data_IF_329922292385
#
_entry.id   IF_329922292385
#
_cell.length_a   1.000
_cell.length_b   1.000
_cell.length_c   1.000
_cell.angle_alpha   90.00
_cell.angle_beta   90.00
_cell.angle_gamma   90.00
#
_symmetry.space_group_name_H-M   'P 1'
#
loop_
_entity.id
_entity.type
_entity.pdbx_description
1 polymer ?
#
# COMPACT_ATOMS: atom_id res chain seq x y z
N UNK A 1 13.53 12.79 7.88
CA UNK A 1 14.95 13.13 7.38
C UNK A 1 14.52 12.02 6.03
N UNK A 2 15.18 12.47 4.86
CA UNK A 2 15.48 11.83 3.45
C UNK A 2 16.90 10.39 3.86
N UNK A 3 15.94 9.50 3.67
CA UNK A 3 16.63 8.33 4.04
C UNK A 3 16.61 8.51 2.06
N UNK A 4 18.06 8.93 1.97
CA UNK A 4 19.12 8.67 0.67
C UNK A 4 19.39 7.20 0.81
N UNK A 5 19.75 6.17 -0.26
CA UNK A 5 20.19 4.98 -0.67
C UNK A 5 21.69 4.95 -0.69
N UNK A 6 22.46 5.16 0.21
CA UNK A 6 24.08 5.54 0.36
C UNK A 6 24.38 4.53 0.62
N UNK A 7 24.28 3.27 0.37
CA UNK A 7 24.86 2.11 0.43
C UNK A 7 24.90 1.19 -0.54
N UNK A 8 26.32 1.14 -0.80
CA UNK A 8 27.12 -0.22 -2.28
C UNK A 8 26.64 -1.69 -1.95
N UNK A 9 25.84 -1.83 -1.07
CA UNK A 9 25.02 -3.17 -0.64
C UNK A 9 23.52 -3.05 -1.28
N UNK A 10 23.35 -4.41 -2.31
CA UNK A 10 22.12 -4.59 -2.51
C UNK A 10 21.10 -4.22 -1.25
N UNK A 11 19.95 -3.39 -1.50
CA UNK A 11 19.16 -2.95 -0.23
C UNK A 11 17.97 -4.14 -0.30
N UNK A 12 17.73 -3.83 0.68
CA UNK A 12 16.68 -5.54 1.35
C UNK A 12 15.74 -4.68 1.60
N UNK A 13 14.63 -5.31 0.94
CA UNK A 13 12.94 -4.60 1.27
C UNK A 13 11.95 -5.38 1.94
N UNK A 14 11.38 -5.52 2.95
CA UNK A 14 10.94 -6.23 3.71
C UNK A 14 9.35 -5.56 2.69
N UNK A 15 8.57 -7.09 2.13
CA UNK A 15 7.19 -6.79 1.50
C UNK A 15 6.30 -7.57 2.21
N UNK A 16 5.17 -7.05 1.95
CA UNK A 16 4.33 -8.07 2.07
C UNK A 16 3.37 -8.19 0.48
N UNK A 17 2.75 -9.34 -0.21
CA UNK A 17 2.35 -9.89 -1.47
C UNK A 17 2.03 -8.71 -2.66
N UNK A 18 1.72 -7.58 -2.43
CA UNK A 18 1.39 -6.85 -3.62
C UNK A 18 2.09 -5.62 -4.00
N UNK A 19 3.01 -5.35 -3.14
CA UNK A 19 4.35 -4.28 -3.30
C UNK A 19 4.61 -4.21 -4.98
N UNK A 20 4.87 -5.18 -5.85
CA UNK A 20 5.50 -5.22 -7.49
C UNK A 20 5.10 -3.94 -8.56
N UNK A 21 3.85 -3.77 -7.76
CA UNK A 21 3.00 -2.73 -8.54
C UNK A 21 3.77 -1.07 -8.03
N UNK A 22 3.71 -0.85 -6.94
CA UNK A 22 4.03 0.42 -6.16
C UNK A 22 5.54 0.27 -6.72
N UNK A 23 6.21 -0.31 -6.41
CA UNK A 23 8.07 -0.58 -7.22
C UNK A 23 7.97 -0.21 -8.90
N UNK A 24 7.17 -0.93 -9.35
CA UNK A 24 6.99 -0.29 -10.92
C UNK A 24 6.73 1.37 -11.16
N UNK A 25 5.82 1.35 -10.59
CA UNK A 25 4.97 2.79 -10.37
C UNK A 25 5.85 3.83 -10.05
N UNK A 26 6.97 3.48 -8.90
CA UNK A 26 8.16 4.23 -8.72
C UNK A 26 9.07 4.24 -9.60
N UNK A 27 9.29 3.74 -10.51
CA UNK A 27 10.23 3.49 -11.67
C UNK A 27 11.33 2.52 -11.07
N UNK A 28 11.26 1.96 -9.68
CA UNK A 28 12.57 0.96 -8.87
C UNK A 28 12.60 -0.06 -9.75
N UNK A 29 11.44 -1.11 -10.51
CA UNK A 29 11.60 -2.39 -10.87
C UNK A 29 10.59 -2.16 -12.02
N UNK A 30 10.88 -2.67 -13.16
CA UNK A 30 10.35 -3.35 -14.53
C UNK A 30 9.40 -4.51 -14.31
N UNK A 31 8.50 -4.27 -14.51
CA UNK A 31 7.41 -5.79 -14.30
C UNK A 31 7.57 -5.98 -15.86
N UNK A 32 7.16 -7.61 -16.23
CA UNK A 32 6.75 -8.01 -17.42
C UNK A 32 5.52 -7.60 -17.55
N UNK A 33 4.78 -7.81 -16.79
CA UNK A 33 2.86 -7.48 -16.86
C UNK A 33 2.65 -6.35 -15.69
N UNK A 34 2.39 -4.96 -16.01
CA UNK A 34 2.34 -4.38 -14.58
C UNK A 34 0.73 -4.44 -13.89
N UNK A 35 -0.41 -4.97 -15.13
CA UNK A 35 -1.58 -4.88 -14.64
C UNK A 35 -1.76 -6.44 -14.02
N UNK A 36 -0.58 -7.41 -14.00
CA UNK A 36 -0.87 -8.65 -13.11
C UNK A 36 -0.58 -8.63 -11.59
N UNK A 37 -1.95 -8.74 -11.19
CA UNK A 37 -1.68 -8.33 -9.17
C UNK A 37 -1.08 -9.25 -8.57
N UNK A 38 -1.20 -10.53 -9.66
CA UNK A 38 -0.08 -11.92 -9.22
C UNK A 38 0.98 -11.64 -9.18
N UNK A 39 1.23 -11.07 -9.92
CA UNK A 39 3.05 -10.79 -10.43
C UNK A 39 4.15 -11.87 -9.37
N UNK A 40 5.07 -12.27 -9.30
CA UNK A 40 5.71 -12.80 -8.69
C UNK A 40 7.03 -12.32 -8.99
N UNK A 41 8.65 -12.11 -7.81
CA UNK A 41 9.64 -11.92 -7.94
C UNK A 41 10.14 -12.29 -9.36
N UNK A 42 9.61 -13.49 -9.69
CA UNK A 42 9.63 -13.93 -11.38
C UNK A 42 9.98 -12.99 -12.45
N UNK A 43 8.52 -12.37 -11.99
CA UNK A 43 8.27 -11.51 -13.15
C UNK A 43 8.90 -10.18 -13.63
N UNK A 44 9.94 -9.58 -12.53
CA UNK A 44 10.77 -8.38 -12.61
C UNK A 44 11.79 -8.65 -13.58
N UNK A 45 11.46 -7.73 -14.88
CA UNK A 45 12.59 -8.22 -15.86
C UNK A 45 13.39 -6.97 -15.58
N UNK A 46 13.73 -5.65 -14.65
CA UNK A 46 14.68 -5.15 -14.58
C UNK A 46 14.63 -4.70 -13.03
N UNK A 47 15.98 -5.18 -12.26
CA UNK A 47 15.83 -4.39 -10.99
C UNK A 47 17.34 -3.66 -11.15
N UNK A 48 17.57 -2.50 -11.88
CA UNK A 48 18.97 -2.14 -11.72
C UNK A 48 19.61 -1.30 -10.60
N UNK A 49 18.89 -1.76 -9.03
CA UNK A 49 19.41 -1.45 -8.26
C UNK A 49 19.73 -2.58 -7.03
N UNK A 50 19.29 -3.97 -7.88
CA UNK A 50 19.79 -5.16 -7.43
C UNK A 50 18.77 -5.18 -6.22
N UNK A 51 17.87 -4.43 -5.64
CA UNK A 51 17.14 -4.71 -4.82
C UNK A 51 16.64 -6.15 -4.31
N UNK A 52 16.90 -6.88 -2.97
CA UNK A 52 16.51 -8.24 -2.39
C UNK A 52 14.99 -7.77 -1.50
N UNK A 53 14.30 -8.44 -1.51
CA UNK A 53 13.05 -8.72 -1.61
C UNK A 53 12.61 -9.49 -0.44
N UNK A 54 12.65 -9.34 1.01
CA UNK A 54 12.06 -10.54 1.88
C UNK A 54 10.57 -10.47 2.06
N UNK A 55 9.65 -11.37 1.95
CA UNK A 55 8.19 -11.61 1.97
C UNK A 55 8.20 -11.87 3.24
N UNK A 56 6.98 -11.09 3.96
CA UNK A 56 7.21 -11.13 5.33
C UNK A 56 5.24 -10.70 5.43
N UNK A 57 4.53 -11.21 6.63
CA UNK A 57 3.49 -11.11 6.67
C UNK A 57 3.23 -9.55 7.21
N UNK A 58 2.16 -9.03 7.09
CA UNK A 58 2.15 -7.50 6.82
C UNK A 58 2.03 -6.97 8.28
N UNK A 59 1.72 -7.85 9.52
CA UNK A 59 1.54 -7.46 10.44
C UNK A 59 2.97 -7.40 11.28
N UNK A 60 4.16 -7.73 10.37
CA UNK A 60 5.59 -7.52 10.78
C UNK A 60 6.43 -7.18 10.25
N UNK A 61 5.92 -6.13 9.19
CA UNK A 61 6.62 -5.24 8.48
C UNK A 61 6.86 -3.83 9.56
N UNK A 62 6.10 -3.55 10.35
CA UNK A 62 6.43 -1.86 10.99
C UNK A 62 7.79 -2.34 12.43
N UNK A 63 7.61 -3.88 12.43
CA UNK A 63 8.69 -4.29 13.42
C UNK A 63 9.96 -4.57 13.35
N UNK A 64 10.09 -4.86 11.54
CA UNK A 64 11.53 -5.68 10.87
C UNK A 64 12.24 -4.21 10.47
N UNK A 65 11.41 -2.70 9.89
CA UNK A 65 11.86 -1.64 10.01
C UNK A 65 13.22 -1.49 10.19
N UNK A 66 14.02 -1.31 11.25
CA UNK A 66 14.94 -1.20 12.01
C UNK A 66 15.84 -2.42 11.13
N UNK A 67 15.55 -3.46 10.75
CA UNK A 67 16.42 -4.45 10.37
C UNK A 67 16.63 -4.34 8.47
N UNK A 68 15.83 -3.54 8.25
CA UNK A 68 15.88 -3.57 6.57
C UNK A 68 16.23 -2.31 6.07
N UNK A 69 16.21 -1.91 4.56
CA UNK A 69 16.63 -0.38 4.08
C UNK A 69 15.65 -0.31 3.92
N UNK A 70 14.50 -0.61 3.50
CA UNK A 70 13.03 0.07 3.44
C UNK A 70 11.87 -1.36 3.78
N UNK A 71 10.37 -1.14 3.87
CA UNK A 71 9.63 -2.22 4.13
C UNK A 71 8.31 -1.27 3.71
N UNK A 72 7.59 -2.28 2.50
CA UNK A 72 6.13 -1.83 2.34
C UNK A 72 5.10 -2.07 2.82
N UNK A 73 4.67 -0.93 3.96
CA UNK A 73 3.54 -0.96 4.62
C UNK A 73 2.38 -0.93 4.65
N UNK A 74 1.32 -1.80 4.80
CA UNK A 74 -0.01 -1.52 5.28
C UNK A 74 -0.89 0.06 4.96
N UNK A 75 -0.97 1.02 4.79
CA UNK A 75 -1.05 1.99 5.55
C UNK A 75 -2.45 1.83 7.34
N UNK A 76 -2.94 0.68 7.44
CA UNK A 76 -3.60 0.34 8.44
C UNK A 76 -2.62 -0.26 9.50
N UNK A 77 -1.21 -0.77 9.61
CA UNK A 77 -0.48 -1.29 10.03
C UNK A 77 0.43 -0.55 10.39
N UNK A 78 0.93 0.60 9.51
CA UNK A 78 1.38 2.14 9.66
C UNK A 78 0.67 2.49 10.64
N UNK A 79 -0.44 2.98 10.73
CA UNK A 79 -0.96 3.89 11.60
C UNK A 79 -0.52 3.41 12.76
N UNK A 80 -1.17 1.83 12.74
CA UNK A 80 -1.25 1.24 14.58
C UNK A 80 0.14 1.60 15.15
N UNK A 81 1.32 1.41 14.21
CA UNK A 81 2.95 1.37 14.69
C UNK A 81 3.18 2.60 14.76
N UNK A 82 1.67 3.26 14.82
CA UNK A 82 2.94 5.02 14.95
C UNK A 82 3.18 5.95 13.99
N UNK A 83 3.55 5.47 12.58
CA UNK A 83 3.38 5.97 11.53
C UNK A 83 2.29 6.50 10.66
N UNK A 84 2.96 7.93 9.90
CA UNK A 84 2.25 8.77 9.78
C UNK A 84 2.67 8.85 7.71
N UNK A 85 1.67 7.86 7.41
CA UNK A 85 2.15 7.90 5.75
C UNK A 85 2.43 8.68 4.89
N UNK A 86 1.61 10.13 5.24
CA UNK A 86 2.27 11.41 4.31
C UNK A 86 3.21 11.99 5.02
N UNK A 87 3.75 11.44 6.35
CA UNK A 87 4.81 12.87 6.90
C UNK A 87 5.95 11.26 6.58
N UNK A 88 5.77 9.88 6.82
CA UNK A 88 7.09 8.79 6.91
C UNK A 88 7.38 8.09 6.10
N UNK A 89 6.41 8.71 4.76
CA UNK A 89 7.14 7.23 3.83
C UNK A 89 7.50 8.04 2.42
N UNK A 90 8.37 7.40 1.94
CA UNK A 90 9.71 7.78 0.71
C UNK A 90 8.48 7.54 -0.32
N UNK A 91 7.43 6.55 -0.47
CA UNK A 91 6.83 6.42 -1.91
C UNK A 91 5.02 6.08 -1.13
N UNK A 92 4.29 7.11 -1.18
CA UNK A 92 2.67 6.77 -1.22
C UNK A 92 1.98 6.29 -2.41
N UNK A 93 1.09 5.45 -1.93
CA UNK A 93 0.19 5.06 -3.20
C UNK A 93 -1.04 5.61 -3.10
N UNK A 94 -1.26 6.25 -4.56
CA UNK A 94 -2.41 7.16 -5.01
C UNK A 94 -3.53 6.64 -5.19
N UNK A 95 -4.67 7.31 -5.39
CA UNK A 95 -5.95 7.24 -5.41
C UNK A 95 -6.67 6.19 -7.04
N UNK A 96 -5.52 6.15 -7.85
CA UNK A 96 -5.21 5.39 -8.76
C UNK A 96 -4.99 3.51 -8.52
N UNK A 97 -4.61 3.50 -7.66
CA UNK A 97 -4.17 2.07 -6.77
C UNK A 97 -5.25 1.18 -7.10
N UNK A 98 -4.98 0.13 -7.94
CA UNK A 98 -5.67 -0.65 -8.03
C UNK A 98 -6.29 -1.74 -6.25
N UNK A 99 -5.73 -1.38 -5.70
CA UNK A 99 -6.14 -2.18 -4.16
C UNK A 99 -6.86 -1.03 -3.46
N UNK A 100 -8.12 -1.13 -3.65
CA UNK A 100 -9.60 -0.02 -3.17
C UNK A 100 -10.17 -1.01 -2.32
N UNK A 101 -10.31 -0.75 -0.80
CA UNK A 101 -11.29 -1.37 0.09
C UNK A 101 -12.68 -0.73 -1.00
N UNK A 102 -13.26 -1.97 -0.54
CA UNK A 102 -15.01 -2.32 -1.07
C UNK A 102 -15.88 -3.00 0.17
N UNK A 103 -16.81 -2.51 -0.25
CA UNK A 103 -18.07 -3.15 0.19
C UNK A 103 -18.31 -4.30 -0.21
N UNK A 104 -18.09 -5.44 0.47
CA UNK A 104 -18.56 -7.12 -0.06
C UNK A 104 -19.97 -7.09 0.37
N UNK A 105 -20.96 -7.60 -0.24
CA UNK A 105 -22.42 -8.43 -0.10
C UNK A 105 -22.82 -9.63 -0.61
N UNK A 106 -23.59 -10.47 -0.48
CA UNK A 106 -23.89 -11.29 -0.91
C UNK A 106 -24.64 -11.51 -2.76
N UNK A 107 -24.54 -12.10 -3.42
CA UNK A 107 -24.53 -11.71 -4.73
C UNK A 107 -26.00 -11.93 -4.70
N UNK A 108 -27.07 -11.10 -5.18
CA UNK A 108 -28.30 -10.67 -4.82
C UNK A 108 -28.66 -9.30 -4.10
N UNK A 109 -27.75 -9.18 -2.84
CA UNK A 109 -28.38 -8.03 -2.01
C UNK A 109 -27.91 -6.70 -2.18
N UNK A 110 -27.02 -6.41 -3.60
CA UNK A 110 -26.63 -5.11 -4.14
C UNK A 110 -27.56 -3.85 -4.17
N UNK A 111 -29.02 -4.35 -4.48
CA UNK A 111 -29.93 -3.32 -4.55
C UNK A 111 -30.38 -3.29 -3.37
N UNK A 112 -30.79 -3.80 -2.28
CA UNK A 112 -31.38 -3.98 -0.89
C UNK A 112 -31.45 -2.32 -0.91
N UNK A 113 -32.33 -1.57 -0.02
CA UNK A 113 -32.19 0.14 0.42
C UNK A 113 -31.74 -0.08 1.43
N UNK A 114 -31.26 -1.15 2.75
CA UNK A 114 -30.24 -0.91 3.85
C UNK A 114 -29.22 -0.72 3.24
N UNK A 115 -28.68 -1.52 2.19
CA UNK A 115 -26.94 -2.01 1.88
C UNK A 115 -26.88 -0.05 0.98
N UNK A 116 -27.88 -0.01 0.25
CA UNK A 116 -27.86 1.75 -0.36
C UNK A 116 -27.56 2.58 0.67
N UNK A 117 -28.36 2.62 1.49
CA UNK A 117 -28.52 3.60 2.20
C UNK A 117 -27.02 3.63 3.30
N UNK A 118 -26.00 2.85 3.67
CA UNK A 118 -25.14 2.29 4.23
C UNK A 118 -23.79 2.82 3.14
N UNK A 119 -23.83 2.52 2.05
CA UNK A 119 -23.23 3.28 1.03
C UNK A 119 -22.75 4.53 0.74
N UNK A 120 -24.36 5.04 0.68
CA UNK A 120 -24.79 6.69 1.16
C UNK A 120 -23.76 7.04 2.03
N UNK A 121 -24.22 6.75 3.16
CA UNK A 121 -23.73 7.57 4.88
C UNK A 121 -22.11 7.32 4.70
N UNK A 122 -21.65 6.14 4.22
CA UNK A 122 -20.47 6.12 4.03
C UNK A 122 -19.63 7.14 3.19
N UNK A 123 -20.01 7.40 1.80
CA UNK A 123 -19.61 8.55 0.89
C UNK A 123 -19.91 9.75 1.21
N UNK A 124 -19.77 10.36 2.18
CA UNK A 124 -19.69 11.99 2.34
C UNK A 124 -19.10 12.23 2.73
N UNK A 125 -18.69 13.92 2.55
CA UNK A 125 -17.62 14.64 2.92
C UNK A 125 -17.48 14.42 4.35
N UNK A 126 -18.58 14.43 5.36
CA UNK A 126 -18.28 14.35 6.27
C UNK A 126 -16.99 12.94 7.30
N UNK A 127 -17.53 12.12 6.35
CA UNK A 127 -16.52 10.47 6.52
C UNK A 127 -15.05 10.80 5.78
N UNK A 128 -15.16 11.16 4.59
CA UNK A 128 -13.93 11.90 3.62
C UNK A 128 -13.23 12.42 4.70
N UNK A 129 -13.71 13.65 5.43
CA UNK A 129 -12.89 14.53 6.31
C UNK A 129 -12.23 13.82 7.40
N UNK A 130 -13.28 12.88 8.29
CA UNK A 130 -12.77 12.39 9.14
C UNK A 130 -11.25 11.47 9.19
N UNK A 131 -11.85 10.87 7.77
CA UNK A 131 -10.57 9.79 7.52
C UNK A 131 -9.58 10.85 7.30
N UNK A 132 -9.40 11.80 6.32
CA UNK A 132 -7.88 12.32 6.00
C UNK A 132 -7.61 12.57 7.27
N UNK A 133 -8.16 13.49 8.14
CA UNK A 133 -7.94 13.88 9.72
C UNK A 133 -7.03 12.74 10.40
N UNK A 134 -7.91 11.79 10.61
CA UNK A 134 -7.85 10.87 11.73
C UNK A 134 -6.46 9.77 11.16
N UNK A 135 -6.29 9.64 9.97
CA UNK A 135 -5.26 8.32 9.76
C UNK A 135 -4.16 8.92 8.70
N UNK A 136 -4.57 10.68 8.84
CA UNK A 136 -2.98 11.01 8.03
C UNK A 136 -2.80 10.32 6.67
N UNK A 137 -3.15 9.49 6.04
CA UNK A 137 -2.34 9.52 4.41
C UNK A 137 -2.01 7.48 4.88
N UNK A 138 -2.60 7.29 5.92
CA UNK A 138 -2.71 5.61 6.14
C UNK A 138 -4.08 4.95 5.23
N UNK A 139 -4.90 5.95 4.96
CA UNK A 139 -6.41 5.58 3.96
C UNK A 139 -6.92 6.90 3.60
N UNK A 140 -6.95 6.56 1.57
CA UNK A 140 -7.09 7.67 1.01
C UNK A 140 -8.39 7.03 0.67
N UNK A 141 -9.57 7.72 1.09
CA UNK A 141 -10.71 8.50 0.43
C UNK A 141 -10.94 8.49 -0.95
N UNK A 142 -11.63 7.54 -1.87
CA UNK A 142 -11.50 7.09 -3.31
C UNK A 142 -12.77 7.67 -3.81
N UNK A 143 -13.84 8.28 -2.72
CA UNK A 143 -15.45 8.93 -3.48
C UNK A 143 -15.53 9.82 -3.33
#
# INVERSE_FOLDING_TARGET
RPYAFTRCTPAVLAVDAPYKQLFHKAGLIELKDPTDLRATTFDIVKNPKNFKFKELEAAQLPRILPDVDAAVINGGYAVNAGFFPTEDSIVLEDKDSPYINIFAVRAGDENREDIKALVEAFQTDKVRDYILKTFKGGFIPVF
#
